data_IF_707683991304
#
_entry.id   IF_707683991304
#
_cell.length_a   1.000
_cell.length_b   1.000
_cell.length_c   1.000
_cell.angle_alpha   90.00
_cell.angle_beta   90.00
_cell.angle_gamma   90.00
#
_symmetry.space_group_name_H-M   'P 1'
#
loop_
_entity.id
_entity.type
_entity.pdbx_description
1 polymer ?
#
# COMPACT_ATOMS: atom_id res chain seq x y z
N UNK A 1 -1.39 5.75 19.07
CA UNK A 1 -0.44 5.09 18.66
C UNK A 1 -1.27 4.07 17.98
N UNK A 2 -0.69 4.26 16.47
CA UNK A 2 -1.88 3.39 15.53
C UNK A 2 -0.84 1.64 15.77
N UNK A 3 -1.42 0.97 15.53
CA UNK A 3 -1.44 -0.84 15.51
C UNK A 3 -0.44 -1.25 14.37
N UNK A 4 0.64 -2.24 14.45
CA UNK A 4 1.70 -2.98 13.64
C UNK A 4 0.61 -3.23 12.54
N UNK A 5 -0.36 -3.44 12.97
CA UNK A 5 -1.56 -4.68 11.41
C UNK A 5 -2.14 -3.19 10.42
N UNK A 6 -2.11 -2.12 11.54
CA UNK A 6 -2.96 -0.66 10.63
C UNK A 6 -1.77 -0.51 10.01
N UNK A 7 -0.49 -0.18 10.11
CA UNK A 7 0.43 0.32 9.86
C UNK A 7 1.13 -0.43 8.21
N UNK A 8 1.21 -1.85 8.29
CA UNK A 8 1.29 -2.75 7.52
C UNK A 8 -0.03 -2.69 6.20
N UNK A 9 -1.29 -2.85 6.82
CA UNK A 9 -2.39 -2.51 5.93
C UNK A 9 -2.63 -1.36 5.09
N UNK A 10 -2.10 -0.43 5.89
CA UNK A 10 -2.20 1.04 4.84
C UNK A 10 -1.16 1.00 3.94
N UNK A 11 -0.02 0.30 4.35
CA UNK A 11 1.96 -0.08 3.29
C UNK A 11 0.99 -0.99 2.00
N UNK A 12 0.41 -1.91 2.43
CA UNK A 12 0.03 -3.10 1.58
C UNK A 12 -0.66 -1.45 0.54
N UNK A 13 -2.01 -1.16 0.63
CA UNK A 13 -2.77 -0.64 0.14
C UNK A 13 -2.00 0.91 -0.73
N UNK A 14 -0.80 1.53 -0.11
CA UNK A 14 0.03 2.25 -0.86
C UNK A 14 1.08 2.21 -1.74
N UNK A 15 1.69 0.50 -1.77
CA UNK A 15 1.94 -0.69 -2.67
C UNK A 15 1.23 -0.94 -3.65
N UNK A 16 0.47 -1.53 -3.56
CA UNK A 16 -0.62 -2.38 -4.62
C UNK A 16 -1.60 -1.96 -5.22
N UNK A 17 -2.36 -1.04 -4.44
CA UNK A 17 -3.48 0.13 -4.97
C UNK A 17 -3.05 1.01 -5.74
N UNK A 18 -3.40 1.30 -6.67
CA UNK A 18 -2.93 2.49 -7.24
C UNK A 18 -3.51 3.76 -6.71
N UNK A 19 -3.22 4.77 -6.06
CA UNK A 19 -3.62 5.50 -5.59
C UNK A 19 -4.81 6.47 -6.87
N UNK A 20 -5.85 6.61 -6.60
CA UNK A 20 -6.66 7.13 -7.67
C UNK A 20 -6.04 8.43 -7.68
N UNK A 21 -6.08 9.10 -7.98
CA UNK A 21 -5.90 10.69 -8.18
C UNK A 21 -4.39 11.42 -8.62
N UNK A 22 -3.31 10.41 -8.62
CA UNK A 22 -2.00 10.78 -9.20
C UNK A 22 -1.85 10.82 -10.21
N UNK A 23 -2.57 9.82 -11.71
CA UNK A 23 -2.79 10.22 -13.02
C UNK A 23 -3.29 11.51 -13.19
N UNK A 24 -2.54 11.98 -14.14
CA UNK A 24 -2.40 12.97 -14.61
C UNK A 24 -3.96 12.61 -15.35
N UNK A 25 -4.87 14.02 -15.24
CA UNK A 25 -6.49 14.12 -15.87
C UNK A 25 -6.14 14.51 -17.33
N UNK A 26 -5.61 13.38 -17.58
CA UNK A 26 -5.35 13.68 -19.50
C UNK A 26 -7.15 13.40 -19.33
N UNK A 27 -8.09 13.85 -19.11
CA UNK A 27 -9.42 13.92 -19.54
C UNK A 27 -9.59 14.18 -21.05
N UNK A 28 -9.76 13.58 -22.57
CA UNK A 28 -10.52 13.61 -23.01
C UNK A 28 -11.92 13.57 -23.11
N UNK A 29 -12.61 14.50 -23.93
CA UNK A 29 -13.30 15.40 -23.52
C UNK A 29 -14.52 14.27 -24.01
N UNK A 30 -15.91 14.30 -22.47
CA UNK A 30 -16.66 13.55 -22.66
C UNK A 30 -17.42 12.75 -22.16
N UNK A 31 -16.60 11.80 -21.38
CA UNK A 31 -17.67 10.48 -20.63
C UNK A 31 -16.91 9.94 -19.21
N UNK A 32 -18.33 9.78 -18.65
CA UNK A 32 -18.62 9.65 -17.43
C UNK A 32 -17.88 9.47 -16.17
N UNK A 33 -18.36 10.37 -15.26
CA UNK A 33 -18.55 10.31 -13.81
C UNK A 33 -17.00 9.99 -13.06
N UNK A 34 -17.28 11.34 -12.36
CA UNK A 34 -16.26 10.71 -11.05
C UNK A 34 -16.47 9.56 -10.48
N UNK A 35 -15.57 9.05 -10.08
CA UNK A 35 -15.80 7.36 -8.56
C UNK A 35 -16.49 7.79 -7.69
N UNK A 36 -17.22 8.05 -7.70
CA UNK A 36 -18.19 8.13 -6.65
C UNK A 36 -18.15 8.04 -5.28
N UNK A 37 -17.28 6.65 -5.29
CA UNK A 37 -16.87 5.82 -4.03
C UNK A 37 -15.51 6.36 -3.25
N UNK A 38 -16.29 7.14 -2.70
CA UNK A 38 -14.40 7.94 -1.72
C UNK A 38 -13.95 6.40 -1.05
N UNK A 39 -12.80 6.17 -1.46
CA UNK A 39 -11.91 5.07 -0.66
C UNK A 39 -11.50 5.59 0.39
N UNK A 40 -12.17 4.78 1.55
CA UNK A 40 -12.33 4.95 2.84
C UNK A 40 -11.14 3.90 3.10
N UNK A 41 -10.13 3.78 2.39
CA UNK A 41 -8.79 2.46 2.76
C UNK A 41 -7.71 3.65 3.57
N UNK A 42 -7.35 3.01 4.29
CA UNK A 42 -6.01 4.09 4.84
C UNK A 42 -4.76 3.77 3.97
N UNK A 43 -3.86 5.33 3.39
CA UNK A 43 -3.09 5.26 2.98
C UNK A 43 -1.57 5.62 3.35
N UNK A 44 -0.42 5.48 3.14
CA UNK A 44 0.53 6.18 4.16
C UNK A 44 1.00 7.82 3.28
N UNK A 45 1.46 8.02 3.32
CA UNK A 45 1.94 9.16 2.68
C UNK A 45 3.56 8.48 2.45
N UNK A 46 4.12 9.39 1.16
CA UNK A 46 5.47 8.26 0.72
C UNK A 46 6.60 8.27 1.48
N UNK A 47 6.46 9.73 2.60
CA UNK A 47 7.52 9.43 3.40
C UNK A 47 7.75 8.29 4.67
N UNK A 48 6.15 8.34 4.59
CA UNK A 48 6.00 7.09 5.79
C UNK A 48 6.07 5.78 4.78
N UNK A 49 5.76 5.69 3.73
CA UNK A 49 5.78 4.58 3.27
C UNK A 49 7.22 3.88 2.86
N UNK A 50 8.31 4.92 2.64
CA UNK A 50 9.78 4.70 2.47
C UNK A 50 10.27 4.41 3.84
N UNK A 51 9.62 4.61 5.12
CA UNK A 51 10.04 4.57 6.29
C UNK A 51 9.97 2.73 6.42
N UNK A 52 8.76 2.44 6.19
CA UNK A 52 8.18 0.81 6.43
C UNK A 52 9.07 0.13 4.81
N UNK A 53 9.07 0.74 4.11
CA UNK A 53 9.69 0.00 2.75
C UNK A 53 11.14 -0.67 3.37
N UNK A 54 11.97 1.08 4.43
CA UNK A 54 13.55 0.47 4.61
C UNK A 54 13.30 -0.52 5.95
N UNK A 55 12.22 -0.63 6.70
CA UNK A 55 12.36 -1.42 7.73
C UNK A 55 12.38 -2.92 7.30
N UNK A 56 11.42 -2.90 6.64
CA UNK A 56 10.74 -4.52 5.62
C UNK A 56 12.59 -4.94 4.77
N UNK A 57 12.84 -4.24 4.30
CA UNK A 57 14.07 -4.49 3.92
C UNK A 57 15.13 -4.61 4.68
N UNK A 58 15.36 -4.37 6.38
CA UNK A 58 15.93 -4.45 6.76
C UNK A 58 15.83 -6.10 7.37
N UNK A 59 14.82 -6.21 7.83
CA UNK A 59 13.98 -7.81 7.99
C UNK A 59 14.27 -9.04 7.08
N UNK A 60 14.34 -8.72 5.78
CA UNK A 60 14.80 -9.41 5.14
C UNK A 60 16.19 -10.10 5.12
N UNK A 61 17.05 -8.74 5.69
CA UNK A 61 18.81 -9.40 6.18
C UNK A 61 18.78 -10.05 7.25
N UNK A 62 17.87 -9.88 8.57
CA UNK A 62 17.85 -10.38 9.89
C UNK A 62 16.90 -11.86 10.17
N UNK A 63 15.87 -11.62 9.09
CA UNK A 63 14.69 -12.81 9.16
C UNK A 63 14.47 -13.18 7.92
N UNK A 64 14.84 -13.57 6.99
CA UNK A 64 14.49 -14.25 5.28
C UNK A 64 13.17 -14.86 5.94
N UNK A 65 13.02 -15.76 6.65
CA UNK A 65 11.27 -16.44 6.46
C UNK A 65 11.04 -15.47 6.96
N UNK A 66 10.69 -15.18 7.97
CA UNK A 66 9.41 -14.06 8.51
C UNK A 66 9.42 -12.85 7.19
N UNK A 67 10.16 -12.27 6.31
CA UNK A 67 10.38 -11.34 5.16
C UNK A 67 9.62 -11.98 4.40
N UNK A 68 9.74 -13.32 4.07
CA UNK A 68 9.05 -14.07 3.15
C UNK A 68 7.42 -14.09 3.26
N UNK A 69 7.06 -14.52 4.48
CA UNK A 69 5.27 -15.00 5.08
C UNK A 69 4.58 -13.31 4.97
N UNK A 70 5.53 -12.31 5.35
CA UNK A 70 4.99 -11.02 5.47
C UNK A 70 4.86 -10.57 4.05
N UNK A 71 5.64 -10.44 2.78
CA UNK A 71 5.48 -9.87 1.64
C UNK A 71 4.62 -10.90 1.27
N UNK A 72 4.55 -12.33 1.36
CA UNK A 72 3.29 -13.16 0.48
C UNK A 72 2.13 -12.89 1.23
N UNK A 73 2.03 -12.31 2.34
CA UNK A 73 0.58 -12.37 2.94
C UNK A 73 0.02 -10.59 2.58
N UNK A 74 0.84 -9.27 2.90
CA UNK A 74 0.27 -8.56 2.59
C UNK A 74 0.77 -7.91 0.98
N UNK A 75 1.68 -8.10 0.28
CA UNK A 75 2.21 -7.75 -1.14
C UNK A 75 1.20 -8.73 -2.28
N UNK A 76 1.30 -10.01 -1.87
CA UNK A 76 0.84 -11.36 -3.10
C UNK A 76 -0.82 -11.82 -2.46
N UNK A 77 -1.45 -11.22 -1.45
CA UNK A 77 -2.50 -11.39 -1.32
C UNK A 77 -2.68 -12.66 -1.00
N UNK A 78 -1.17 -13.70 -0.41
CA UNK A 78 -1.35 -15.05 -0.39
C UNK A 78 -2.09 -15.15 1.02
N UNK A 79 -3.21 -16.10 1.07
CA UNK A 79 -4.05 -16.44 2.30
C UNK A 79 -3.23 -17.03 3.07
N UNK A 80 -2.74 -17.16 4.49
CA UNK A 80 -2.33 -18.21 5.09
C UNK A 80 -2.70 -19.67 5.58
#
# INVERSE_FOLDING_TARGET
MRETRDILTAWKNTRILKRMGIEYPFKSVGINGAPTEFDYRQYLTEDEAQIVDKAVLTLKNDNYSQWIVLTAYYLREISC
#
